data_IF_683408389567
#
_entry.id   IF_683408389567
#
_cell.length_a   1.000
_cell.length_b   1.000
_cell.length_c   1.000
_cell.angle_alpha   90.00
_cell.angle_beta   90.00
_cell.angle_gamma   90.00
#
_symmetry.space_group_name_H-M   'P 1'
#
loop_
_entity.id
_entity.type
_entity.pdbx_description
1 polymer ?
#
# COMPACT_ATOMS: atom_id res chain seq x y z
N UNK A 1 7.45 15.76 15.90
CA UNK A 1 8.44 14.34 15.29
C UNK A 1 8.21 13.45 16.30
N UNK A 2 8.02 11.78 15.67
CA UNK A 2 7.53 10.78 16.37
C UNK A 2 9.51 10.14 16.26
N UNK A 3 9.53 9.56 17.50
CA UNK A 3 10.99 8.83 17.77
C UNK A 3 10.94 8.11 16.30
N UNK A 4 12.22 8.72 15.78
CA UNK A 4 13.24 8.28 14.49
C UNK A 4 12.79 6.62 14.56
N UNK A 5 12.75 6.09 15.55
CA UNK A 5 12.73 4.81 15.57
C UNK A 5 11.96 3.84 15.42
N UNK A 6 10.76 4.43 16.06
CA UNK A 6 9.34 3.78 16.14
C UNK A 6 8.81 3.27 15.11
N UNK A 7 8.79 4.12 13.98
CA UNK A 7 8.25 3.04 12.17
C UNK A 7 8.76 2.15 12.11
N UNK A 8 10.46 2.66 11.91
CA UNK A 8 10.70 1.30 11.78
C UNK A 8 10.76 -0.12 12.16
N UNK A 9 10.34 -0.18 13.41
CA UNK A 9 10.25 -1.19 14.35
C UNK A 9 8.90 -1.84 13.74
N UNK A 10 7.79 -0.56 13.56
CA UNK A 10 6.44 -0.76 12.82
C UNK A 10 6.77 -1.69 11.61
N UNK A 11 7.32 -0.97 10.27
CA UNK A 11 7.46 -1.69 9.22
C UNK A 11 8.39 -3.12 9.10
N UNK A 12 9.35 -3.12 10.54
CA UNK A 12 9.93 -4.80 10.48
C UNK A 12 8.57 -5.70 10.78
N UNK A 13 8.28 -5.03 11.83
CA UNK A 13 7.37 -5.83 12.48
C UNK A 13 5.84 -6.39 11.50
N UNK A 14 5.51 -5.37 10.55
CA UNK A 14 4.82 -5.54 9.79
C UNK A 14 4.88 -5.97 8.29
N UNK A 15 6.50 -6.43 8.09
CA UNK A 15 7.18 -6.61 6.54
C UNK A 15 6.28 -7.59 5.98
N UNK A 16 5.71 -8.35 6.96
CA UNK A 16 5.12 -9.52 5.31
C UNK A 16 3.83 -8.64 4.74
N UNK A 17 2.93 -7.68 6.10
CA UNK A 17 2.02 -7.14 4.87
C UNK A 17 2.07 -6.34 3.51
N UNK A 18 3.75 -5.23 3.83
CA UNK A 18 4.46 -4.80 2.89
C UNK A 18 4.33 -5.76 1.82
N UNK A 19 5.20 -6.72 1.96
CA UNK A 19 5.24 -7.56 0.79
C UNK A 19 3.68 -7.87 -0.06
N UNK A 20 3.22 -8.83 0.95
CA UNK A 20 1.55 -8.74 0.02
C UNK A 20 0.86 -7.80 -0.27
N UNK A 21 1.00 -6.56 0.40
CA UNK A 21 0.03 -4.91 -0.54
C UNK A 21 1.13 -4.95 -1.92
N UNK A 22 2.74 -5.05 -1.59
CA UNK A 22 3.22 -4.68 -3.04
C UNK A 22 2.97 -5.65 -4.10
N UNK A 23 3.09 -7.02 -3.66
CA UNK A 23 1.91 -7.93 -4.85
C UNK A 23 0.97 -7.66 -5.33
N UNK A 24 -0.15 -7.49 -4.24
CA UNK A 24 -1.49 -6.84 -4.94
C UNK A 24 -1.46 -5.95 -5.45
N UNK A 25 -0.68 -4.83 -5.28
CA UNK A 25 0.02 -3.52 -6.59
C UNK A 25 0.23 -4.31 -7.92
N UNK A 26 1.04 -4.97 -7.84
CA UNK A 26 2.03 -5.14 -8.59
C UNK A 26 0.59 -6.24 -9.82
N UNK A 27 -0.18 -6.90 -9.35
CA UNK A 27 -0.97 -7.46 -10.31
C UNK A 27 -1.88 -6.59 -10.49
N UNK A 28 -1.92 -5.70 -10.15
CA UNK A 28 -3.13 -4.11 -10.62
C UNK A 28 -2.76 -3.62 -11.48
N UNK A 29 -1.54 -3.06 -10.95
CA UNK A 29 -0.32 -2.22 -11.99
C UNK A 29 -0.35 -3.21 -13.89
N UNK A 30 -0.25 -4.58 -13.38
CA UNK A 30 -0.09 -5.67 -14.28
C UNK A 30 -1.55 -5.70 -15.44
N UNK A 31 -2.32 -5.94 -14.31
CA UNK A 31 -4.01 -5.95 -15.14
C UNK A 31 -4.23 -4.84 -15.52
N UNK A 32 -4.35 -3.38 -15.43
CA UNK A 32 -4.31 -2.38 -16.26
C UNK A 32 -3.33 -1.77 -17.29
N UNK A 33 -1.81 -2.63 -17.37
CA UNK A 33 -1.76 -2.27 -18.38
C UNK A 33 -0.43 -1.09 -18.11
N UNK A 34 -0.12 -0.86 -17.14
CA UNK A 34 0.98 0.27 -16.32
C UNK A 34 2.17 0.38 -17.33
N UNK A 35 3.05 1.14 -17.60
CA UNK A 35 3.84 0.74 -17.97
C UNK A 35 5.24 1.31 -16.88
N UNK A 36 5.90 -0.04 -17.05
CA UNK A 36 7.04 0.32 -15.88
C UNK A 36 8.41 0.31 -16.48
N UNK A 37 9.54 1.34 -16.31
CA UNK A 37 10.81 1.61 -17.04
C UNK A 37 11.58 1.63 -15.82
N UNK A 38 12.39 0.92 -16.66
CA UNK A 38 13.80 0.56 -15.58
C UNK A 38 14.98 1.21 -16.25
N UNK A 39 15.79 2.15 -14.97
CA UNK A 39 16.59 3.14 -15.09
C UNK A 39 18.13 2.80 -14.39
N UNK A 40 18.99 2.45 -14.97
CA UNK A 40 20.48 2.57 -14.72
C UNK A 40 20.82 3.76 -13.97
N UNK A 41 20.69 3.78 -12.49
CA UNK A 41 20.99 5.10 -11.96
C UNK A 41 22.51 4.66 -11.45
N UNK A 42 23.62 5.73 -11.28
CA UNK A 42 24.97 5.46 -10.84
C UNK A 42 24.96 5.23 -9.37
N UNK A 43 25.81 4.62 -8.62
CA UNK A 43 25.88 4.22 -7.54
C UNK A 43 26.01 6.01 -7.04
N UNK A 44 25.58 5.84 -5.53
CA UNK A 44 25.64 7.30 -4.72
C UNK A 44 25.01 8.28 -5.14
N UNK A 45 24.19 7.98 -6.27
CA UNK A 45 22.94 9.02 -6.27
C UNK A 45 21.77 8.18 -5.83
N UNK A 46 21.24 9.73 -4.59
CA UNK A 46 19.73 9.40 -4.25
C UNK A 46 19.01 10.07 -4.83
N UNK A 47 18.17 8.79 -5.24
CA UNK A 47 16.97 9.27 -6.16
C UNK A 47 15.69 9.19 -5.62
N UNK A 48 15.83 9.90 -4.27
CA UNK A 48 14.89 10.28 -3.65
C UNK A 48 14.67 11.98 -3.11
N UNK A 49 16.00 12.35 -3.31
CA UNK A 49 16.53 13.66 -3.23
C UNK A 49 15.82 14.26 -5.19
N UNK A 50 15.37 13.25 -6.25
CA UNK A 50 14.99 14.18 -7.25
C UNK A 50 13.47 14.09 -7.56
N UNK A 51 13.27 15.30 -7.88
CA UNK A 51 12.15 16.12 -7.69
C UNK A 51 11.35 15.75 -8.72
N UNK A 52 10.81 14.51 -9.23
CA UNK A 52 10.25 13.78 -10.27
C UNK A 52 10.80 12.99 -11.09
N UNK A 53 10.08 12.90 -12.50
CA UNK A 53 10.58 11.86 -13.19
C UNK A 53 11.41 12.48 -14.55
N UNK A 54 11.47 13.60 -14.62
CA UNK A 54 12.23 14.57 -14.99
C UNK A 54 13.86 14.28 -15.29
N UNK A 55 13.81 15.05 -13.56
CA UNK A 55 15.08 14.84 -12.85
C UNK A 55 16.16 13.74 -13.32
N UNK A 56 14.87 12.37 -13.09
CA UNK A 56 15.42 10.89 -13.22
C UNK A 56 15.95 11.02 -14.50
N UNK A 57 15.83 11.01 -16.13
CA UNK A 57 15.69 11.28 -17.02
C UNK A 57 17.15 12.10 -17.10
N UNK A 58 17.69 12.67 -16.69
CA UNK A 58 18.46 13.69 -16.49
C UNK A 58 20.06 12.98 -16.26
N UNK A 59 20.10 12.30 -15.25
CA UNK A 59 20.93 11.22 -14.23
C UNK A 59 21.34 9.67 -14.56
N UNK A 60 19.93 9.41 -15.08
CA UNK A 60 19.52 7.95 -15.51
C UNK A 60 19.13 7.55 -16.48
N UNK A 61 20.15 6.77 -17.15
CA UNK A 61 20.08 6.18 -18.61
C UNK A 61 18.72 4.88 -18.74
N UNK A 62 18.22 5.33 -19.35
CA UNK A 62 16.70 3.79 -19.62
C UNK A 62 17.46 3.04 -20.06
N UNK A 63 16.86 1.55 -19.33
CA UNK A 63 17.25 0.17 -19.76
C UNK A 63 16.05 0.28 -20.78
N UNK A 64 17.22 -0.78 -22.01
CA UNK A 64 16.40 -1.42 -22.54
C UNK A 64 15.68 -3.09 -22.09
N UNK A 65 14.59 -3.50 -22.59
CA UNK A 65 14.40 -4.66 -21.89
C UNK A 65 15.19 -6.04 -21.95
N UNK A 66 16.49 -5.85 -22.62
CA UNK A 66 17.85 -6.53 -22.61
C UNK A 66 18.76 -5.89 -22.32
N UNK A 67 18.88 -5.16 -21.50
CA UNK A 67 20.03 -4.38 -21.22
C UNK A 67 20.09 -4.32 -19.60
N UNK A 68 21.58 -4.32 -19.63
CA UNK A 68 21.82 -4.74 -17.78
C UNK A 68 22.41 -3.60 -17.57
N UNK A 69 22.07 -3.07 -16.22
CA UNK A 69 22.76 -1.66 -15.38
C UNK A 69 24.68 -2.21 -15.47
N UNK A 70 25.34 -1.51 -15.74
CA UNK A 70 27.09 -1.29 -15.28
C UNK A 70 27.00 -1.43 -14.11
N UNK A 71 28.20 -2.00 -13.66
CA UNK A 71 28.69 -2.59 -12.67
C UNK A 71 28.77 -1.34 -11.61
N UNK A 72 28.95 -0.31 -11.89
CA UNK A 72 28.12 1.04 -10.66
C UNK A 72 27.07 1.94 -10.86
N UNK A 73 26.36 0.86 -11.44
CA UNK A 73 25.03 1.09 -11.51
C UNK A 73 23.74 0.21 -10.77
N UNK A 74 23.04 1.04 -10.41
CA UNK A 74 21.75 0.36 -9.76
C UNK A 74 20.55 0.34 -11.11
N UNK A 75 19.76 -0.85 -10.96
CA UNK A 75 18.48 -0.50 -11.65
C UNK A 75 17.23 -0.13 -10.88
N UNK A 76 16.98 1.31 -10.63
CA UNK A 76 15.66 1.71 -10.57
C UNK A 76 14.33 1.56 -11.59
N UNK A 77 13.56 0.67 -10.98
CA UNK A 77 12.73 0.15 -11.25
C UNK A 77 11.02 2.02 -10.93
N UNK A 78 10.77 2.36 -11.78
CA UNK A 78 9.70 3.57 -12.44
C UNK A 78 8.57 3.23 -12.92
N UNK A 79 7.45 3.29 -12.28
CA UNK A 79 5.98 2.92 -12.54
C UNK A 79 5.58 4.07 -13.10
N UNK A 80 5.05 4.07 -14.62
CA UNK A 80 4.27 5.46 -15.26
C UNK A 80 2.41 5.57 -14.75
N UNK A 81 2.34 5.49 -13.84
CA UNK A 81 0.86 5.87 -13.60
C UNK A 81 0.32 6.78 -14.53
N UNK A 82 0.48 8.15 -15.13
CA UNK A 82 0.23 8.86 -15.76
C UNK A 82 0.14 8.53 -17.02
N UNK A 83 0.65 7.48 -17.65
CA UNK A 83 0.02 6.66 -19.27
C UNK A 83 -0.55 6.16 -18.72
N UNK A 84 -1.81 6.01 -18.11
CA UNK A 84 -3.23 5.56 -17.75
C UNK A 84 -4.07 6.70 -18.43
N UNK A 85 -4.49 6.39 -20.05
CA UNK A 85 -5.70 7.57 -20.21
C UNK A 85 -6.93 7.41 -19.76
N UNK A 86 -7.39 6.03 -19.48
CA UNK A 86 -8.79 6.00 -18.57
C UNK A 86 -8.76 6.50 -17.07
N UNK A 87 -9.39 7.29 -16.76
CA UNK A 87 -9.62 7.56 -15.49
C UNK A 87 -10.29 6.55 -14.80
N UNK A 88 -11.41 4.83 -15.35
CA UNK A 88 -11.68 4.63 -14.70
C UNK A 88 -10.35 3.17 -14.42
N UNK A 89 -9.44 3.21 -15.41
CA UNK A 89 -8.58 1.99 -14.93
C UNK A 89 -7.82 2.91 -13.50
N UNK A 90 -7.59 4.28 -13.43
CA UNK A 90 -6.80 4.66 -12.63
C UNK A 90 -7.32 4.83 -11.42
N UNK A 91 -8.82 5.43 -11.70
CA UNK A 91 -9.62 4.64 -10.23
C UNK A 91 -9.42 3.00 -10.06
N UNK A 92 -9.36 2.29 -10.47
CA UNK A 92 -9.81 0.88 -9.83
C UNK A 92 -8.05 0.58 -10.22
N UNK A 93 -6.86 0.95 -10.23
CA UNK A 93 -5.66 0.80 -9.55
C UNK A 93 -5.38 1.77 -8.41
N UNK A 94 -6.30 2.64 -8.13
CA UNK A 94 -5.93 3.07 -6.87
C UNK A 94 -6.55 2.45 -5.85
N UNK A 95 -8.06 1.91 -5.76
CA UNK A 95 -8.98 1.18 -5.17
C UNK A 95 -8.94 0.01 -4.60
N UNK A 96 -8.53 -1.15 -6.34
CA UNK A 96 -8.67 -2.27 -6.27
C UNK A 96 -7.44 -3.19 -5.20
N UNK A 97 -6.17 -2.71 -4.49
CA UNK A 97 -5.08 -2.80 -3.82
C UNK A 97 -5.80 -3.01 -2.80
N UNK A 98 -6.47 -1.38 -1.90
CA UNK A 98 -7.05 -1.72 -0.77
C UNK A 98 -8.26 -2.50 -0.53
N UNK A 99 -9.29 -2.57 -1.87
CA UNK A 99 -10.46 -3.52 -0.80
C UNK A 99 -10.06 -5.22 -1.13
N UNK A 100 -8.76 -5.22 -2.09
CA UNK A 100 -8.72 -6.70 -1.63
C UNK A 100 -7.81 -7.03 -0.68
N UNK A 101 -6.82 -5.69 -0.27
CA UNK A 101 -5.71 -6.53 0.83
C UNK A 101 -6.83 -6.39 2.13
N UNK A 102 -7.88 -5.35 2.06
CA UNK A 102 -8.88 -5.26 3.21
C UNK A 102 -9.78 -6.67 3.31
N UNK A 103 -10.15 -7.40 2.07
CA UNK A 103 -10.87 -8.53 2.68
C UNK A 103 -10.16 -9.60 2.98
N UNK A 104 -8.75 -9.95 2.06
CA UNK A 104 -7.85 -11.13 2.63
C UNK A 104 -7.38 -11.07 4.40
N UNK A 105 -7.45 -9.63 4.99
CA UNK A 105 -7.47 -9.27 6.19
C UNK A 105 -8.48 -9.39 6.91
N UNK A 106 -9.58 -9.03 6.48
CA UNK A 106 -10.78 -9.95 7.28
C UNK A 106 -10.59 -11.40 7.45
N UNK A 107 -10.61 -11.83 6.01
CA UNK A 107 -10.41 -13.15 5.85
C UNK A 107 -9.47 -13.92 6.83
N UNK A 108 -8.24 -13.76 7.24
CA UNK A 108 -7.52 -14.05 8.58
C UNK A 108 -7.59 -13.49 9.74
N UNK A 109 -8.49 -12.39 9.88
CA UNK A 109 -9.03 -12.14 11.23
C UNK A 109 -10.17 -13.11 11.90
N UNK A 110 -10.85 -13.47 10.24
CA UNK A 110 -12.34 -14.52 10.40
C UNK A 110 -11.89 -15.89 11.47
N UNK A 111 -10.56 -15.95 10.81
CA UNK A 111 -10.02 -17.38 11.62
C UNK A 111 -9.80 -17.27 13.01
N UNK A 112 -8.80 -15.59 13.23
CA UNK A 112 -8.24 -15.73 14.63
C UNK A 112 -9.78 -15.49 15.47
N UNK A 113 -10.80 -14.47 14.98
CA UNK A 113 -11.96 -14.52 15.99
C UNK A 113 -13.22 -15.78 16.05
N UNK A 114 -12.76 -16.41 14.85
CA UNK A 114 -13.54 -18.09 14.81
C UNK A 114 -12.89 -18.77 15.82
N UNK A 115 -11.89 -18.66 16.13
CA UNK A 115 -11.10 -19.51 17.15
C UNK A 115 -11.01 -18.62 18.61
N UNK A 116 -11.75 -17.56 18.84
CA UNK A 116 -11.92 -17.25 20.08
C UNK A 116 -13.16 -17.48 20.24
N UNK A 117 -13.84 -17.53 19.54
CA UNK A 117 -15.49 -17.82 19.67
C UNK A 117 -15.44 -19.11 20.13
N UNK A 118 -15.00 -19.70 19.64
CA UNK A 118 -14.88 -21.67 19.78
C UNK A 118 -14.21 -21.83 21.01
N UNK A 119 -13.63 -20.68 22.01
CA UNK A 119 -12.72 -20.60 23.41
C UNK A 119 -11.37 -21.59 23.16
N UNK A 120 -11.07 -21.77 21.56
CA UNK A 120 -9.47 -22.65 21.80
C UNK A 120 -8.65 -21.59 21.85
N UNK A 121 -8.47 -20.57 21.93
CA UNK A 121 -7.54 -19.09 21.79
C UNK A 121 -8.45 -17.99 22.68
N UNK A 122 -7.78 -17.49 23.88
CA UNK A 122 -8.42 -16.00 24.49
C UNK A 122 -7.22 -15.31 24.64
N UNK A 123 -7.76 -14.43 24.83
CA UNK A 123 -6.69 -13.32 25.26
C UNK A 123 -6.37 -13.53 26.45
N UNK A 124 -7.14 -13.70 27.78
CA UNK A 124 -6.51 -13.85 29.07
C UNK A 124 -6.18 -15.83 29.23
N UNK A 125 -5.98 -16.67 28.26
CA UNK A 125 -5.67 -17.88 28.37
C UNK A 125 -4.54 -17.88 27.97
N UNK A 126 -4.52 -17.11 26.83
CA UNK A 126 -3.44 -18.09 25.58
C UNK A 126 -3.01 -16.71 24.72
N UNK A 127 -2.61 -15.80 25.41
CA UNK A 127 -2.81 -14.12 24.63
C UNK A 127 -1.32 -14.31 23.77
N UNK A 128 -0.64 -15.13 23.24
CA UNK A 128 0.39 -15.38 22.30
C UNK A 128 -0.09 -15.90 21.21
N UNK A 129 -1.15 -17.08 21.73
CA UNK A 129 -2.01 -17.86 20.36
C UNK A 129 -2.94 -16.76 19.94
N UNK A 130 -3.42 -15.91 20.82
CA UNK A 130 -4.06 -14.87 20.26
C UNK A 130 -3.63 -14.01 19.04
N UNK A 131 -2.78 -13.72 19.82
CA UNK A 131 -1.55 -12.66 18.86
C UNK A 131 -1.00 -13.19 17.85
N UNK A 132 -0.85 -14.64 18.11
CA UNK A 132 -0.80 -15.25 16.44
C UNK A 132 -1.44 -15.17 15.62
N UNK A 133 -2.97 -15.44 15.97
CA UNK A 133 -4.18 -15.59 15.08
C UNK A 133 -4.48 -14.62 14.89
N UNK A 134 -4.46 -13.13 15.64
CA UNK A 134 -4.53 -11.73 15.16
C UNK A 134 -3.62 -11.01 13.93
N UNK A 135 -1.99 -11.11 14.36
CA UNK A 135 -1.09 -10.61 13.65
C UNK A 135 -1.00 -11.06 12.35
N UNK A 136 -1.23 -12.07 11.56
CA UNK A 136 -1.06 -11.86 9.90
C UNK A 136 -2.28 -10.91 9.11
N UNK A 137 -3.62 -10.57 9.80
CA UNK A 137 -4.75 -9.76 9.60
C UNK A 137 -4.24 -8.18 9.93
N UNK A 138 -3.73 -8.19 10.65
CA UNK A 138 -3.24 -7.03 11.18
C UNK A 138 -1.64 -6.22 10.39
N UNK A 139 -0.86 -7.19 10.26
CA UNK A 139 -0.35 -6.45 9.29
C UNK A 139 -0.40 -6.84 7.87
N UNK A 140 -1.35 -7.32 7.46
CA UNK A 140 -1.95 -6.77 6.00
C UNK A 140 -2.71 -5.97 6.24
N UNK A 141 -3.65 -5.88 6.94
CA UNK A 141 -4.76 -4.01 6.82
C UNK A 141 -3.92 -3.03 7.21
N UNK A 142 -3.11 -3.20 8.19
CA UNK A 142 -2.20 -2.15 8.34
C UNK A 142 -1.21 -1.39 7.36
N UNK A 143 -1.12 -2.13 6.07
CA UNK A 143 -0.47 -1.70 4.70
C UNK A 143 -1.66 -1.64 3.88
N UNK A 144 -2.99 -1.59 3.98
CA UNK A 144 -3.75 -2.01 2.86
C UNK A 144 -4.19 -0.82 1.85
N UNK A 145 -4.00 0.90 3.36
CA UNK A 145 -3.89 1.81 2.16
C UNK A 145 -2.73 2.55 1.53
N UNK A 146 -3.42 3.02 0.25
CA UNK A 146 -2.93 3.26 -1.12
C UNK A 146 -1.28 4.16 -0.51
N UNK A 147 -0.58 3.76 -1.84
CA UNK A 147 0.92 4.86 -1.98
C UNK A 147 0.09 5.70 -2.13
N UNK A 148 1.17 6.91 -2.22
CA UNK A 148 0.95 8.48 -3.02
C UNK A 148 1.29 8.60 -4.05
N UNK A 149 2.04 8.00 -4.71
CA UNK A 149 2.09 8.26 -5.99
C UNK A 149 0.91 7.58 -7.00
N UNK A 150 0.11 6.52 -6.41
CA UNK A 150 -0.68 6.40 -7.58
C UNK A 150 -1.95 7.37 -7.02
N UNK A 151 -1.89 8.14 -5.82
CA UNK A 151 -2.77 8.71 -5.20
C UNK A 151 -2.89 10.13 -6.21
N UNK A 152 -1.37 10.74 -6.10
CA UNK A 152 -1.40 11.74 -7.16
C UNK A 152 -1.28 11.83 -8.53
N UNK A 153 -1.36 10.63 -9.06
CA UNK A 153 -1.80 10.58 -10.21
C UNK A 153 -3.09 10.41 -10.63
N UNK A 154 -3.92 10.21 -9.89
CA UNK A 154 -5.44 9.98 -9.68
C UNK A 154 -5.82 11.65 -9.51
N UNK A 155 -5.22 12.04 -8.71
CA UNK A 155 -5.56 13.84 -8.49
C UNK A 155 -5.04 14.20 -9.93
N UNK A 156 -3.91 14.34 -10.59
CA UNK A 156 -3.90 14.77 -11.70
C UNK A 156 -4.62 14.47 -12.96
N UNK A 157 -5.35 13.00 -12.76
CA UNK A 157 -6.19 12.25 -13.84
C UNK A 157 -7.67 13.26 -13.34
N UNK A 158 -8.17 13.62 -11.91
CA UNK A 158 -9.22 14.02 -11.72
C UNK A 158 -9.35 15.44 -12.80
N UNK A 159 -8.50 16.33 -12.35
CA UNK A 159 -8.40 17.46 -13.47
C UNK A 159 -8.38 18.22 -14.43
N UNK A 160 -8.07 16.76 -15.06
CA UNK A 160 -8.35 16.71 -16.59
C UNK A 160 -9.49 15.91 -16.86
N UNK A 161 -10.06 14.84 -16.05
CA UNK A 161 -11.10 13.99 -17.19
C UNK A 161 -12.40 14.91 -17.00
N UNK A 162 -13.40 14.57 -18.02
CA UNK A 162 -14.82 15.20 -17.54
C UNK A 162 -15.50 14.09 -17.35
N UNK A 163 -15.03 13.27 -16.74
CA UNK A 163 -16.06 12.16 -16.16
C UNK A 163 -16.57 12.37 -15.08
N UNK A 164 -17.74 11.45 -14.79
CA UNK A 164 -18.39 11.89 -13.29
C UNK A 164 -18.11 11.36 -12.06
N UNK A 165 -17.20 10.51 -12.73
CA UNK A 165 -16.47 9.91 -11.47
C UNK A 165 -15.27 10.89 -10.48
N UNK A 166 -14.75 12.01 -11.27
CA UNK A 166 -14.32 12.59 -10.81
C UNK A 166 -14.73 13.38 -9.55
N UNK A 167 -16.16 13.41 -9.53
CA UNK A 167 -16.82 13.74 -8.46
C UNK A 167 -16.12 13.18 -6.96
N UNK A 168 -16.32 11.65 -7.06
CA UNK A 168 -15.79 10.64 -6.27
C UNK A 168 -14.00 10.51 -6.03
N UNK A 169 -13.61 10.80 -7.12
CA UNK A 169 -12.07 11.21 -6.96
C UNK A 169 -11.55 12.22 -6.10
N UNK A 170 -12.20 13.39 -6.44
CA UNK A 170 -11.04 14.47 -5.29
C UNK A 170 -11.58 14.01 -3.59
N UNK A 171 -12.97 13.95 -3.30
CA UNK A 171 -13.25 13.21 -1.97
C UNK A 171 -12.14 12.17 -1.49
N UNK A 172 -12.04 11.25 -2.50
CA UNK A 172 -10.90 9.86 -2.43
C UNK A 172 -9.26 10.55 -1.98
N UNK A 173 -8.98 11.33 -3.02
CA UNK A 173 -7.25 11.68 -3.12
C UNK A 173 -7.47 12.31 -1.66
N UNK A 174 -8.67 13.56 -1.27
CA UNK A 174 -8.44 14.19 -0.12
C UNK A 174 -7.71 13.46 0.79
N UNK A 175 -8.99 12.05 1.28
CA UNK A 175 -9.08 11.07 1.92
C UNK A 175 -7.35 10.79 2.50
N UNK A 176 -7.20 10.12 1.20
CA UNK A 176 -6.05 9.17 1.13
C UNK A 176 -4.83 10.25 1.54
N UNK A 177 -4.86 11.52 1.03
CA UNK A 177 -3.73 12.61 1.98
C UNK A 177 -3.81 13.06 3.39
N UNK A 178 -5.27 12.87 3.60
CA UNK A 178 -5.74 13.43 5.11
C UNK A 178 -4.89 11.88 5.71
N UNK A 179 -5.05 10.51 5.42
CA UNK A 179 -4.32 9.38 6.10
C UNK A 179 -3.00 9.32 5.96
N UNK A 180 -2.31 9.76 4.61
CA UNK A 180 -1.17 9.75 4.50
C UNK A 180 -0.09 11.05 5.43
N UNK A 181 -1.23 12.11 5.65
CA UNK A 181 -0.73 12.86 6.44
C UNK A 181 -0.64 12.13 8.19
N UNK A 182 -1.84 11.62 8.66
CA UNK A 182 -2.36 11.17 10.07
C UNK A 182 -1.53 9.72 10.30
N UNK A 183 -0.40 9.42 9.13
CA UNK A 183 0.37 8.31 8.98
C UNK A 183 1.37 8.14 10.47
N UNK A 184 1.70 9.49 10.50
CA UNK A 184 2.45 10.10 11.92
C UNK A 184 2.14 9.46 13.21
N UNK A 185 0.47 9.23 13.21
CA UNK A 185 -0.19 8.76 14.07
C UNK A 185 -0.68 7.30 14.26
N UNK A 186 -0.57 6.35 13.33
CA UNK A 186 0.05 5.14 13.63
C UNK A 186 -1.38 4.93 12.96
N UNK A 187 -2.08 5.80 12.01
CA UNK A 187 -3.42 5.50 11.74
C UNK A 187 -3.60 3.84 10.96
N UNK A 188 -2.85 3.66 9.64
CA UNK A 188 -3.46 2.07 9.34
C UNK A 188 -3.06 1.21 10.45
N UNK A 189 -2.41 1.41 11.45
CA UNK A 189 -2.28 0.16 12.76
C UNK A 189 -3.88 0.75 13.86
N UNK A 190 -3.98 1.32 13.89
CA UNK A 190 -5.70 2.19 14.45
C UNK A 190 -6.37 1.41 13.52
N UNK A 191 -6.27 1.19 11.90
CA UNK A 191 -7.37 1.35 10.99
C UNK A 191 -7.40 -0.62 11.07
N UNK A 192 -6.44 -1.17 11.28
CA UNK A 192 -6.44 -2.69 10.91
C UNK A 192 -7.32 -3.09 12.54
N UNK A 193 -6.74 -2.46 13.58
CA UNK A 193 -7.47 -2.82 15.12
C UNK A 193 -8.68 -2.67 15.31
N UNK A 194 -9.39 -1.78 14.74
CA UNK A 194 -10.84 -1.53 13.86
C UNK A 194 -11.35 -2.14 13.10
N UNK A 195 -10.71 -2.46 12.22
CA UNK A 195 -11.44 -3.53 11.17
C UNK A 195 -11.56 -4.54 12.20
N UNK A 196 -10.57 -5.42 12.92
CA UNK A 196 -10.59 -6.78 13.97
C UNK A 196 -11.68 -6.50 14.73
N UNK A 197 -11.95 -5.82 15.42
CA UNK A 197 -12.43 -4.86 16.46
C UNK A 197 -14.13 -4.93 15.82
N UNK A 198 -14.64 -4.68 14.57
CA UNK A 198 -15.98 -4.89 14.13
C UNK A 198 -16.15 -5.53 13.62
N UNK A 199 -15.66 -6.96 13.16
CA UNK A 199 -15.36 -7.82 13.19
C UNK A 199 -15.71 -8.93 14.21
N UNK A 200 -14.94 -8.78 15.32
CA UNK A 200 -15.31 -9.87 16.43
C UNK A 200 -16.41 -9.41 17.36
N UNK A 201 -16.65 -7.72 17.27
CA UNK A 201 -18.00 -7.15 17.88
C UNK A 201 -19.39 -8.08 16.96
N UNK A 202 -19.50 -7.85 15.74
CA UNK A 202 -20.33 -9.02 14.76
C UNK A 202 -20.52 -10.04 14.97
N UNK A 203 -19.37 -10.97 15.59
CA UNK A 203 -19.89 -12.57 15.75
C UNK A 203 -20.12 -12.45 17.11
N UNK A 204 -20.48 -11.07 17.95
CA UNK A 204 -20.22 -11.81 19.46
C UNK A 204 -19.24 -11.78 20.00
N UNK A 205 -17.86 -11.70 19.92
CA UNK A 205 -16.67 -12.40 20.67
C UNK A 205 -16.19 -11.27 21.40
N UNK A 206 -16.09 -9.76 21.00
CA UNK A 206 -16.47 -8.75 21.58
C UNK A 206 -17.37 -7.58 22.22
#
# INVERSE_FOLDING_TARGET
MLIPGLGIVFNIATFPGIVANRVVQGVFEEYYGVPVHEFAVPEGVDVSDLEGKTALGDVARPLGATEEAGADERVERVVDYDALDSFGAMFGLVLGPVVVTTILALALYGISVGLEFGGIVTNEGSPWLWLAGFYPGFALAAHALPNDDPIQALWRQSKRSDSLLQIVGYPLVALSKLVSLLRIFWIDAIYAVVLYALLAMAVGVL
#
